data_IF_992002901940
#
_entry.id   IF_992002901940
#
_cell.length_a   1.000
_cell.length_b   1.000
_cell.length_c   1.000
_cell.angle_alpha   90.00
_cell.angle_beta   90.00
_cell.angle_gamma   90.00
#
_symmetry.space_group_name_H-M   'P 1'
#
loop_
_entity.id
_entity.type
_entity.pdbx_description
1 polymer ?
#
# COMPACT_ATOMS: atom_id res chain seq x y z
N UNK A 1 14.26 0.94 10.31
CA UNK A 1 15.34 0.92 9.44
C UNK A 1 15.45 1.95 8.63
N UNK A 2 16.87 2.53 8.94
CA UNK A 2 17.39 3.57 7.42
C UNK A 2 18.19 2.55 6.79
N UNK A 3 17.89 2.57 5.24
CA UNK A 3 18.38 2.28 3.95
C UNK A 3 18.87 3.59 3.73
N UNK A 4 19.40 4.82 3.21
CA UNK A 4 18.83 6.01 3.03
C UNK A 4 20.22 6.99 3.40
N UNK A 5 21.47 6.94 2.92
CA UNK A 5 22.52 8.12 3.28
C UNK A 5 23.14 7.29 5.07
N UNK A 6 23.20 5.93 5.08
CA UNK A 6 24.12 5.25 6.40
C UNK A 6 23.98 5.58 7.82
N UNK A 7 23.16 6.14 7.60
CA UNK A 7 22.79 6.84 9.59
C UNK A 7 21.35 5.86 9.85
N UNK A 8 21.05 5.55 11.15
CA UNK A 8 20.18 4.65 12.03
C UNK A 8 18.81 5.32 11.63
N UNK A 9 18.96 6.52 11.85
CA UNK A 9 17.36 7.47 12.08
C UNK A 9 16.89 7.34 10.73
N UNK A 10 15.64 6.64 10.93
CA UNK A 10 14.31 6.81 10.20
C UNK A 10 13.47 7.63 10.34
N UNK A 11 14.13 9.04 10.90
CA UNK A 11 13.20 10.47 10.31
C UNK A 11 12.45 10.62 8.95
N UNK A 12 11.02 11.30 8.90
CA UNK A 12 10.36 11.69 7.88
C UNK A 12 10.75 12.66 7.84
N UNK A 13 11.36 13.34 6.93
CA UNK A 13 12.06 14.77 6.72
C UNK A 13 10.80 15.08 5.13
N UNK A 14 9.97 14.41 4.58
CA UNK A 14 9.31 14.74 3.98
C UNK A 14 7.69 14.88 4.20
N UNK A 15 7.41 13.84 5.14
CA UNK A 15 5.90 13.72 5.68
C UNK A 15 5.30 12.83 4.81
N UNK A 16 5.35 12.02 3.75
CA UNK A 16 4.80 10.95 2.78
C UNK A 16 4.44 9.37 3.93
N UNK A 17 5.67 9.11 5.01
CA UNK A 17 5.65 8.29 5.66
C UNK A 17 4.75 8.40 6.53
N UNK A 18 5.08 9.47 7.28
CA UNK A 18 4.18 10.11 8.45
C UNK A 18 2.49 9.42 8.17
N UNK A 19 2.32 10.60 6.78
CA UNK A 19 0.79 10.65 6.20
C UNK A 19 0.27 8.78 6.32
N UNK A 20 1.17 7.63 5.62
CA UNK A 20 0.85 6.54 5.14
C UNK A 20 0.49 5.90 6.31
N UNK A 21 1.48 6.01 7.59
CA UNK A 21 1.44 5.17 8.74
C UNK A 21 0.15 5.88 9.55
N UNK A 22 -0.10 7.15 9.33
CA UNK A 22 -1.32 7.69 10.24
C UNK A 22 -2.52 7.22 9.45
N UNK A 23 -2.84 6.89 8.44
CA UNK A 23 -3.78 5.93 7.72
C UNK A 23 -3.90 4.69 8.19
N UNK A 24 -3.11 3.99 7.76
CA UNK A 24 -2.75 2.67 8.13
C UNK A 24 -3.13 2.31 10.14
N UNK A 25 -3.04 3.01 10.74
CA UNK A 25 -2.90 3.61 12.51
C UNK A 25 -4.69 3.56 12.61
N UNK A 26 -5.62 5.04 11.69
CA UNK A 26 -6.77 4.82 12.05
C UNK A 26 -7.58 3.66 11.31
N UNK A 27 -7.47 2.65 10.80
CA UNK A 27 -8.06 1.93 10.43
C UNK A 27 -7.73 0.67 11.24
N UNK A 28 -6.32 0.09 11.72
CA UNK A 28 -5.61 -1.07 12.48
C UNK A 28 -5.07 -0.43 13.21
N UNK A 29 -5.23 0.25 14.51
CA UNK A 29 -5.27 0.75 15.76
C UNK A 29 -4.01 -0.08 16.12
N UNK A 30 -4.39 -1.50 16.30
CA UNK A 30 -3.25 -2.61 16.85
C UNK A 30 -2.29 -2.77 16.40
N UNK A 31 -2.40 -2.74 15.37
CA UNK A 31 -0.91 -3.10 13.99
C UNK A 31 -0.04 -2.63 14.32
N UNK A 32 1.71 -3.58 14.42
CA UNK A 32 2.51 -3.42 14.70
C UNK A 32 3.40 -2.16 13.72
N UNK A 33 4.04 -1.05 13.44
CA UNK A 33 4.06 -0.40 12.45
C UNK A 33 5.59 -0.62 12.28
N UNK A 34 6.40 -1.35 10.98
CA UNK A 34 8.27 -1.40 10.89
C UNK A 34 8.39 -0.50 10.19
N UNK A 35 9.16 0.87 10.52
CA UNK A 35 9.38 2.25 9.44
C UNK A 35 10.60 1.33 8.74
N UNK A 36 10.55 1.07 7.48
CA UNK A 36 11.96 1.32 6.62
C UNK A 36 11.91 2.57 5.84
N UNK A 37 13.04 3.10 5.81
CA UNK A 37 13.02 4.33 5.46
C UNK A 37 14.00 3.85 4.05
N UNK A 38 13.23 3.89 2.55
CA UNK A 38 13.86 3.97 1.71
C UNK A 38 14.00 5.26 0.63
N UNK A 39 13.43 6.13 0.62
CA UNK A 39 13.62 7.70 0.22
C UNK A 39 14.13 8.44 0.67
N UNK A 40 15.03 9.41 0.22
CA UNK A 40 15.57 10.48 0.84
C UNK A 40 14.26 11.97 0.80
N UNK A 41 14.68 12.53 1.48
CA UNK A 41 13.77 13.91 1.66
C UNK A 41 13.04 14.68 0.97
N UNK A 42 13.17 14.39 -0.31
CA UNK A 42 12.72 14.34 -1.65
C UNK A 42 11.56 13.53 -2.20
N UNK A 43 11.90 12.32 -1.79
CA UNK A 43 11.38 11.37 -2.19
C UNK A 43 12.09 10.31 -3.36
N UNK A 44 13.02 11.03 -3.37
CA UNK A 44 14.31 9.52 -4.64
C UNK A 44 14.66 8.64 -3.88
N UNK A 45 14.10 7.51 -4.12
CA UNK A 45 14.56 6.31 -3.86
C UNK A 45 15.76 5.35 -4.80
N UNK A 46 16.54 4.90 -4.07
CA UNK A 46 17.58 3.76 -5.23
C UNK A 46 16.48 2.05 -5.15
N UNK A 47 16.75 1.57 -6.30
CA UNK A 47 15.81 0.08 -6.45
C UNK A 47 16.87 -0.48 -5.51
N UNK A 48 17.94 -0.40 -5.32
CA UNK A 48 19.35 -1.07 -4.31
C UNK A 48 18.56 -1.33 -2.80
N UNK A 49 17.72 0.26 -2.69
CA UNK A 49 17.71 0.53 -1.30
C UNK A 49 15.92 0.49 -0.78
N UNK A 50 14.89 -0.18 -1.87
CA UNK A 50 14.07 -0.63 -2.07
C UNK A 50 13.96 -2.57 -1.79
N UNK A 51 15.14 -2.81 -2.46
CA UNK A 51 15.30 -4.37 -2.46
C UNK A 51 15.45 -4.63 -0.86
N UNK A 52 16.91 -3.77 -0.43
CA UNK A 52 17.17 -3.99 0.87
C UNK A 52 16.14 -3.93 1.73
N UNK A 53 15.37 -2.91 1.87
CA UNK A 53 14.19 -2.48 3.04
C UNK A 53 13.23 -4.19 2.65
N UNK A 54 12.64 -4.31 1.70
CA UNK A 54 12.09 -5.39 1.31
C UNK A 54 12.46 -6.93 1.82
N UNK A 55 13.67 -7.33 1.58
CA UNK A 55 14.74 -8.20 1.83
C UNK A 55 14.62 -8.00 3.96
N UNK A 56 14.88 -7.43 4.09
CA UNK A 56 15.01 -6.41 5.89
C UNK A 56 13.22 -6.92 6.14
N UNK A 57 12.28 -6.53 5.51
CA UNK A 57 11.01 -6.88 6.11
C UNK A 57 10.79 -8.44 6.29
N UNK A 58 10.73 -9.16 4.93
CA UNK A 58 11.03 -10.46 4.53
C UNK A 58 11.93 -11.53 5.74
N UNK A 59 13.33 -10.38 5.91
CA UNK A 59 13.60 -11.48 7.18
C UNK A 59 13.18 -11.33 8.57
N UNK A 60 12.51 -10.69 8.99
CA UNK A 60 11.79 -9.51 10.38
C UNK A 60 10.36 -10.71 10.30
N UNK A 61 9.91 -11.24 9.44
CA UNK A 61 9.14 -11.92 9.33
C UNK A 61 7.64 -11.23 9.55
N UNK A 62 7.42 -9.76 8.82
CA UNK A 62 6.70 -8.61 8.86
C UNK A 62 4.97 -9.72 7.72
N UNK A 63 3.97 -9.08 8.63
CA UNK A 63 2.93 -9.90 7.85
C UNK A 63 2.34 -9.05 6.58
N UNK A 64 2.49 -7.75 6.37
CA UNK A 64 2.10 -6.96 5.71
C UNK A 64 3.41 -5.96 4.96
N UNK A 65 3.90 -6.44 3.81
CA UNK A 65 4.90 -5.08 2.71
C UNK A 65 3.83 -3.76 2.54
N UNK A 66 3.88 -2.69 2.93
CA UNK A 66 3.24 -1.71 1.79
C UNK A 66 4.61 -0.60 0.88
N UNK A 67 4.40 -0.88 0.20
CA UNK A 67 5.46 -0.29 -0.81
C UNK A 67 4.83 0.82 -1.43
N UNK A 68 5.23 1.86 -1.27
CA UNK A 68 4.19 3.52 -1.59
C UNK A 68 5.28 4.27 -2.84
N UNK A 69 6.20 3.60 -3.62
CA UNK A 69 6.62 3.89 -4.55
C UNK A 69 6.74 3.20 -5.99
N UNK A 70 7.12 4.06 -7.31
CA UNK A 70 6.54 3.14 -8.35
C UNK A 70 7.27 4.17 -9.20
N UNK A 71 7.61 3.00 -10.35
CA UNK A 71 8.39 4.33 -11.59
C UNK A 71 8.02 3.67 -12.62
N UNK A 72 8.33 3.82 -13.91
CA UNK A 72 7.90 3.54 -15.12
C UNK A 72 8.64 2.70 -15.58
N UNK A 73 8.38 2.00 -16.04
CA UNK A 73 9.33 0.40 -16.60
C UNK A 73 9.98 1.62 -17.75
N UNK A 74 11.65 1.30 -17.84
CA UNK A 74 12.57 1.77 -18.99
C UNK A 74 12.30 0.86 -19.95
N UNK A 75 13.27 1.01 -21.11
CA UNK A 75 13.49 0.37 -22.27
C UNK A 75 13.94 -0.76 -22.41
N UNK A 76 14.93 -1.67 -20.96
CA UNK A 76 15.40 -2.60 -20.55
C UNK A 76 14.12 -3.27 -19.77
N UNK A 77 13.75 -4.13 -20.27
CA UNK A 77 12.32 -5.19 -19.05
C UNK A 77 12.51 -5.36 -18.23
N UNK A 78 13.53 -5.20 -17.53
CA UNK A 78 14.38 -5.48 -16.01
C UNK A 78 13.20 -4.97 -15.16
N UNK A 79 13.02 -5.43 -14.22
CA UNK A 79 11.61 -4.86 -13.39
C UNK A 79 12.30 -5.95 -11.48
N UNK A 80 13.77 -5.25 -10.91
CA UNK A 80 14.00 -5.56 -10.50
C UNK A 80 13.29 -5.25 -8.96
N UNK A 81 12.75 -4.47 -8.45
CA UNK A 81 11.50 -4.25 -7.42
C UNK A 81 10.65 -5.18 -7.47
N UNK A 82 9.82 -5.37 -8.57
CA UNK A 82 8.82 -6.52 -9.01
C UNK A 82 8.98 -7.64 -8.88
N UNK A 83 10.43 -8.10 -8.87
CA UNK A 83 10.96 -9.70 -8.70
C UNK A 83 11.06 -9.66 -7.31
N UNK A 84 11.31 -8.69 -6.45
CA UNK A 84 11.73 -8.25 -4.90
C UNK A 84 10.61 -8.72 -3.96
N UNK A 85 9.28 -8.10 -4.74
CA UNK A 85 7.86 -8.00 -4.25
C UNK A 85 7.33 -9.65 -4.23
N UNK A 86 7.31 -10.07 -5.67
CA UNK A 86 6.99 -11.43 -6.11
C UNK A 86 7.81 -12.53 -5.09
N UNK A 87 8.91 -12.13 -4.81
CA UNK A 87 10.20 -13.11 -4.13
C UNK A 87 9.17 -13.32 -2.69
N UNK A 88 8.80 -12.08 -2.17
CA UNK A 88 7.94 -11.49 -0.56
C UNK A 88 7.14 -12.39 -0.54
N UNK A 89 5.89 -11.85 -1.60
CA UNK A 89 4.55 -12.77 -1.62
C UNK A 89 4.76 -14.05 -1.25
N UNK A 90 5.57 -14.85 -2.67
CA UNK A 90 5.88 -16.13 -2.48
C UNK A 90 6.22 -16.93 -0.91
N UNK A 91 6.58 -15.69 -0.29
CA UNK A 91 7.13 -16.57 1.37
C UNK A 91 6.47 -16.26 2.30
N UNK A 92 4.94 -15.84 1.73
CA UNK A 92 3.37 -15.52 2.60
C UNK A 92 3.20 -13.91 2.97
N UNK A 93 4.11 -13.19 2.57
CA UNK A 93 4.21 -12.02 3.02
C UNK A 93 2.98 -11.04 1.95
N UNK A 94 1.65 -10.32 2.39
CA UNK A 94 0.84 -9.63 1.54
C UNK A 94 1.70 -8.35 1.33
N UNK A 95 1.67 -7.88 -0.20
CA UNK A 95 2.45 -6.67 -0.59
C UNK A 95 1.36 -5.97 -1.16
N UNK A 96 1.21 -5.05 -0.66
CA UNK A 96 0.00 -3.45 -1.04
C UNK A 96 0.90 -2.06 -1.86
N UNK A 97 0.31 -2.55 -3.05
CA UNK A 97 0.94 -1.32 -4.08
C UNK A 97 0.65 -0.20 -4.28
N UNK A 98 1.07 0.98 -4.51
CA UNK A 98 0.36 2.07 -5.35
C UNK A 98 0.08 1.69 -6.85
N UNK A 99 -1.18 1.94 -7.30
CA UNK A 99 -1.50 1.92 -8.71
C UNK A 99 -0.22 2.92 -9.93
N UNK A 100 -0.22 4.03 -8.97
CA UNK A 100 0.57 5.22 -9.56
C UNK A 100 -0.79 6.88 -9.56
N UNK A 101 0.12 7.24 -10.35
CA UNK A 101 -0.42 8.55 -10.33
C UNK A 101 0.14 9.37 -11.58
N UNK A 102 -0.43 8.52 -12.53
CA UNK A 102 -0.09 9.23 -14.32
C UNK A 102 -1.21 9.26 -15.43
N UNK A 103 -2.17 8.26 -14.40
CA UNK A 103 -3.39 8.15 -15.54
C UNK A 103 -3.28 6.92 -16.68
N UNK A 104 -2.28 5.73 -16.31
CA UNK A 104 -1.80 5.27 -17.56
C UNK A 104 -1.86 3.70 -16.74
N UNK A 105 -1.84 2.76 -18.00
CA UNK A 105 -1.90 1.01 -17.25
C UNK A 105 -1.06 0.95 -16.35
N UNK A 106 -1.33 -0.02 -15.14
CA UNK A 106 -0.10 -0.24 -14.05
C UNK A 106 0.84 -1.57 -14.62
N UNK A 107 0.95 -1.99 -15.59
CA UNK A 107 1.46 -2.71 -16.81
C UNK A 107 2.97 -1.79 -16.79
N UNK A 108 3.40 -0.34 -16.90
CA UNK A 108 3.90 -0.04 -17.82
C UNK A 108 4.73 1.15 -16.36
N UNK A 109 4.59 0.12 -15.02
CA UNK A 109 5.16 0.50 -13.88
C UNK A 109 5.67 -0.22 -13.22
N UNK A 110 6.61 -0.40 -12.56
CA UNK A 110 7.26 -1.29 -11.43
C UNK A 110 7.26 -0.49 -10.00
N UNK A 111 6.61 -1.15 -8.89
CA UNK A 111 6.13 -2.49 -8.81
C UNK A 111 5.12 -2.60 -9.02
N UNK A 112 4.14 -2.05 -9.38
CA UNK A 112 2.95 -1.82 -9.59
C UNK A 112 2.05 -2.96 -10.71
N UNK A 113 3.25 -3.43 -11.85
CA UNK A 113 2.99 -4.45 -12.58
C UNK A 113 3.07 -6.02 -11.90
N UNK A 114 3.41 -5.88 -10.93
CA UNK A 114 3.09 -7.04 -9.99
C UNK A 114 1.60 -8.06 -10.28
N UNK A 115 1.53 -9.00 -10.54
CA UNK A 115 0.75 -10.25 -10.25
C UNK A 115 -0.27 -10.26 -9.53
N UNK A 116 1.07 -11.23 -8.67
CA UNK A 116 0.73 -11.45 -7.22
C UNK A 116 0.43 -10.22 -5.69
N UNK A 117 0.84 -9.03 -5.76
CA UNK A 117 0.52 -8.22 -5.30
C UNK A 117 -0.92 -7.84 -5.30
N UNK A 118 -1.45 -6.66 -4.31
CA UNK A 118 -2.20 -6.35 -4.50
C UNK A 118 -2.29 -4.73 -4.35
N UNK A 119 -2.54 -4.50 -5.91
CA UNK A 119 -2.15 -3.33 -6.60
C UNK A 119 -3.86 -2.49 -6.53
N UNK A 120 -3.63 -0.62 -5.60
CA UNK A 120 -4.56 0.09 -5.17
C UNK A 120 -4.74 1.33 -6.59
N UNK A 121 -5.60 1.47 -7.02
CA UNK A 121 -6.23 2.32 -7.25
C UNK A 121 -7.23 3.51 -6.78
N UNK A 122 -6.85 4.74 -6.95
CA UNK A 122 -7.78 5.65 -6.49
C UNK A 122 -8.85 6.22 -6.51
N UNK A 123 -9.46 6.72 -5.78
CA UNK A 123 -11.05 6.89 -6.01
C UNK A 123 -11.48 8.07 -5.02
N UNK A 124 -12.39 9.14 -5.55
CA UNK A 124 -12.81 9.85 -4.47
C UNK A 124 -13.87 9.46 -3.19
N UNK A 125 -14.33 10.35 -2.42
CA UNK A 125 -15.55 10.24 -1.48
C UNK A 125 -16.80 10.24 -1.96
N UNK A 126 -17.23 9.92 -4.03
CA UNK A 126 -18.28 9.64 -4.63
C UNK A 126 -17.88 8.90 -5.28
N UNK A 127 -16.80 7.30 -4.74
CA UNK A 127 -16.57 6.25 -5.79
C UNK A 127 -15.97 6.98 -7.17
N UNK A 128 -15.18 7.73 -7.55
CA UNK A 128 -15.53 7.91 -8.59
C UNK A 128 -13.82 7.90 -8.42
N UNK A 129 -12.94 6.94 -9.82
CA UNK A 129 -11.86 6.98 -9.74
C UNK A 129 -11.36 8.61 -10.53
N UNK A 130 -10.40 8.59 -9.33
CA UNK A 130 -9.14 10.07 -9.67
C UNK A 130 -8.54 9.62 -11.10
N UNK A 131 -8.89 11.01 -11.36
CA UNK A 131 -8.14 11.40 -12.60
C UNK A 131 -6.54 11.34 -13.09
N UNK A 132 -5.69 11.14 -11.62
CA UNK A 132 -4.46 10.91 -12.09
C UNK A 132 -4.15 9.34 -11.74
N UNK A 133 -5.69 8.91 -11.14
CA UNK A 133 -5.13 6.93 -11.03
C UNK A 133 -4.65 6.34 -12.35
N UNK A 134 -3.18 5.22 -11.94
CA UNK A 134 -3.46 4.50 -13.01
C UNK A 134 -4.09 3.56 -13.06
N UNK A 135 -4.88 2.95 -14.07
CA UNK A 135 -5.50 2.04 -14.32
C UNK A 135 -5.25 0.55 -14.70
N UNK A 136 -6.16 -0.89 -14.40
CA UNK A 136 -5.15 -2.20 -14.55
C UNK A 136 -5.00 -2.61 -13.23
N UNK A 137 -5.31 -2.44 -12.03
CA UNK A 137 -5.41 -2.51 -10.62
C UNK A 137 -6.53 -3.41 -10.04
N UNK A 138 -6.18 -4.23 -8.76
CA UNK A 138 -6.42 -5.15 -8.23
C UNK A 138 -8.05 -4.29 -7.64
N UNK A 139 -8.28 -3.16 -6.77
CA UNK A 139 -9.24 -2.72 -6.10
C UNK A 139 -8.96 -1.30 -5.96
N UNK A 140 -9.69 -0.23 -5.82
CA UNK A 140 -10.17 0.85 -5.76
C UNK A 140 -10.19 1.05 -4.33
N UNK A 141 -9.52 2.35 -3.94
CA UNK A 141 -9.86 2.87 -2.04
C UNK A 141 -9.66 4.20 -2.27
N UNK A 142 -10.32 5.00 -1.22
CA UNK A 142 -9.89 6.18 -1.27
C UNK A 142 -8.51 7.04 -1.05
N UNK A 143 -8.16 8.08 -1.96
CA UNK A 143 -7.16 8.56 -2.57
C UNK A 143 -7.05 10.13 -2.88
N UNK A 144 -8.19 10.65 -2.83
CA UNK A 144 -8.13 12.13 -2.78
C UNK A 144 -8.90 12.54 -1.15
N UNK A 145 -8.77 14.14 -0.88
CA UNK A 145 -8.79 14.85 0.42
C UNK A 145 -8.90 13.93 1.81
N UNK A 146 -7.52 13.10 1.83
CA UNK A 146 -7.84 12.72 3.18
C UNK A 146 -6.89 13.26 4.07
N UNK A 147 -7.46 13.38 5.28
CA UNK A 147 -6.78 14.00 6.33
C UNK A 147 -5.97 13.13 7.45
N UNK A 148 -4.41 13.61 7.37
CA UNK A 148 -3.93 12.44 8.14
C UNK A 148 -2.86 13.55 9.35
N UNK A 149 -2.12 12.76 10.10
CA UNK A 149 -1.26 13.51 10.99
C UNK A 149 -0.19 13.45 9.93
N UNK A 150 0.45 14.94 10.38
CA UNK A 150 1.45 15.39 9.89
C UNK A 150 2.81 15.35 10.66
N UNK A 151 4.13 15.78 9.77
CA UNK A 151 5.29 16.48 10.32
C UNK A 151 5.21 17.89 10.06
N UNK A 152 6.21 18.40 10.94
CA UNK A 152 6.02 20.64 10.76
C UNK A 152 6.61 20.08 9.63
N UNK A 153 5.95 21.29 8.84
CA UNK A 153 6.44 21.41 7.20
C UNK A 153 6.33 20.47 6.16
N UNK A 154 5.58 19.82 6.36
CA UNK A 154 5.31 18.51 5.35
C UNK A 154 5.51 19.06 3.84
N UNK A 155 6.09 18.54 2.65
CA UNK A 155 6.29 18.84 1.21
C UNK A 155 5.60 18.14 0.55
N UNK A 156 4.41 17.80 1.09
CA UNK A 156 3.13 16.59 0.42
C UNK A 156 1.80 17.66 0.92
N UNK A 157 0.83 17.58 -0.08
CA UNK A 157 -0.58 17.58 0.48
C UNK A 157 -0.84 19.24 0.73
N UNK A 158 -2.14 19.69 1.13
CA UNK A 158 -2.32 20.72 1.08
C UNK A 158 -2.04 20.30 3.11
N UNK A 159 -1.29 21.66 3.72
CA UNK A 159 -1.23 21.88 5.00
C UNK A 159 -2.33 22.40 5.91
N UNK A 160 -2.75 21.56 6.66
CA UNK A 160 -4.21 22.16 7.33
C UNK A 160 -4.22 22.99 8.75
N UNK A 161 -3.22 22.40 9.72
CA UNK A 161 -2.76 22.75 10.69
C UNK A 161 -0.75 22.20 10.77
N UNK A 162 -0.58 22.73 11.66
CA UNK A 162 1.32 22.33 12.50
C UNK A 162 1.71 20.47 12.29
N UNK A 163 0.02 20.16 12.75
CA UNK A 163 -0.18 18.90 13.09
C UNK A 163 -0.61 17.44 12.21
N UNK A 164 -1.77 18.39 10.90
CA UNK A 164 -2.37 18.23 10.13
C UNK A 164 -1.87 18.03 8.73
N UNK A 165 -2.36 17.02 7.94
CA UNK A 165 -2.02 17.64 6.15
C UNK A 165 -3.21 16.58 5.49
N UNK A 166 -3.62 17.68 4.54
CA UNK A 166 -4.87 16.31 3.81
C UNK A 166 -4.16 16.12 2.45
N UNK A 167 -3.94 14.88 1.94
CA UNK A 167 -3.04 14.44 0.91
C UNK A 167 -4.16 13.77 -0.23
N UNK A 168 -3.18 13.66 -1.02
CA UNK A 168 -3.75 13.13 -2.32
C UNK A 168 -2.87 11.73 -3.40
N UNK A 169 -3.34 10.72 -3.67
CA UNK A 169 -2.70 9.89 -4.62
C UNK A 169 -2.90 8.33 -3.97
N UNK A 170 -2.56 7.34 -5.32
CA UNK A 170 -2.73 5.90 -4.60
C UNK A 170 -1.90 5.91 -3.60
N UNK A 171 -0.96 6.33 -3.45
CA UNK A 171 -0.31 5.54 -2.11
C UNK A 171 -0.82 5.39 -0.91
N UNK A 172 -1.68 6.80 -0.80
CA UNK A 172 -2.69 6.96 0.33
C UNK A 172 -3.89 6.25 0.34
N UNK A 173 -4.44 5.40 -0.83
CA UNK A 173 -5.56 4.12 -1.01
C UNK A 173 -4.87 3.16 -0.82
N UNK A 174 -3.36 2.70 -1.22
CA UNK A 174 -2.97 1.53 -0.73
C UNK A 174 -2.70 1.47 0.55
N UNK A 175 -2.33 2.93 1.23
CA UNK A 175 -2.30 2.92 3.09
C UNK A 175 -3.97 2.12 3.11
N UNK A 176 -4.70 2.55 2.78
CA UNK A 176 -6.50 2.16 3.07
C UNK A 176 -6.41 0.78 3.04
N UNK A 177 -5.95 0.04 1.66
CA UNK A 177 -6.18 -1.14 2.13
C UNK A 177 -5.19 -2.16 3.04
N UNK A 178 -4.05 -1.33 3.13
CA UNK A 178 -2.61 -2.23 3.68
C UNK A 178 -3.81 -2.07 5.30
N UNK A 179 -4.55 -1.17 5.74
CA UNK A 179 -5.28 -1.41 7.28
C UNK A 179 -6.17 -2.45 6.88
N UNK A 180 -6.88 -2.09 5.60
CA UNK A 180 -7.71 -3.29 5.78
C UNK A 180 -7.23 -5.30 5.79
N UNK A 181 -6.20 -5.07 5.18
CA UNK A 181 -5.19 -5.93 5.32
C UNK A 181 -4.72 -6.88 6.74
N UNK A 182 -4.44 -5.64 7.13
CA UNK A 182 -4.13 -6.04 8.76
C UNK A 182 -5.19 -6.81 9.67
N UNK A 183 -6.55 -5.85 9.35
CA UNK A 183 -7.79 -5.97 10.33
C UNK A 183 -7.78 -7.69 9.92
N UNK A 184 -7.60 -8.21 8.66
CA UNK A 184 -8.23 -9.19 7.99
C UNK A 184 -7.05 -10.69 8.26
N UNK A 185 -5.50 -10.04 8.78
CA UNK A 185 -4.70 -10.79 9.80
C UNK A 185 -5.10 -11.14 10.86
N UNK A 186 -5.50 -10.06 11.66
CA UNK A 186 -5.81 -9.68 13.16
C UNK A 186 -6.84 -11.04 13.19
N UNK A 187 -7.52 -11.13 11.86
CA UNK A 187 -8.77 -11.72 12.70
C UNK A 187 -8.33 -13.24 12.21
N UNK A 188 -7.77 -13.90 11.38
CA UNK A 188 -7.22 -14.90 10.89
C UNK A 188 -5.64 -14.91 10.64
N UNK A 189 -4.86 -14.81 11.18
CA UNK A 189 -3.12 -14.86 11.04
C UNK A 189 -3.02 -16.22 10.53
N UNK A 190 -3.34 -16.91 9.63
CA UNK A 190 -3.35 -18.00 8.63
C UNK A 190 -3.55 -17.73 7.20
N UNK A 191 -4.26 -16.52 6.70
CA UNK A 191 -4.47 -16.80 5.38
C UNK A 191 -2.88 -16.43 4.85
N UNK A 192 -3.20 -16.81 3.51
CA UNK A 192 -2.41 -16.42 2.56
C UNK A 192 -2.82 -15.22 1.67
N UNK A 193 -1.86 -14.39 1.56
CA UNK A 193 -1.46 -13.55 0.27
C UNK A 193 -2.51 -13.17 -0.85
N UNK A 194 -2.79 -14.17 -1.48
CA UNK A 194 -4.18 -14.87 -2.26
C UNK A 194 -5.35 -14.51 -1.57
N UNK A 195 -5.19 -15.20 -0.57
CA UNK A 195 -6.92 -15.20 0.07
C UNK A 195 -7.44 -14.07 0.56
N UNK A 196 -6.22 -13.07 1.06
CA UNK A 196 -6.74 -11.59 1.92
C UNK A 196 -6.71 -11.04 0.32
N UNK A 197 -5.84 -10.77 -0.45
CA UNK A 197 -6.63 -10.21 -2.27
C UNK A 197 -7.55 -11.26 -2.76
N UNK A 198 -7.70 -11.56 -2.72
CA UNK A 198 -9.24 -12.32 -3.05
C UNK A 198 -10.38 -12.18 -2.16
N UNK A 199 -10.41 -11.76 -0.74
CA UNK A 199 -11.16 -11.51 0.67
C UNK A 199 -11.55 -9.90 -0.17
N UNK A 200 -10.66 -9.29 0.00
CA UNK A 200 -10.91 -7.56 -0.30
C UNK A 200 -11.54 -7.61 -1.58
N UNK A 201 -10.77 -8.20 -2.79
CA UNK A 201 -11.60 -8.35 -4.17
C UNK A 201 -12.95 -8.56 -4.17
N UNK A 202 -13.52 -10.00 -3.59
CA UNK A 202 -14.94 -10.11 -3.36
C UNK A 202 -15.77 -9.51 -2.79
N UNK A 203 -15.38 -8.75 -1.56
CA UNK A 203 -15.96 -7.71 -0.85
C UNK A 203 -16.38 -6.54 -1.45
N UNK A 204 -15.21 -6.04 -2.36
CA UNK A 204 -15.76 -4.74 -2.79
C UNK A 204 -17.04 -4.23 -3.30
N UNK A 205 -17.37 -2.97 -3.06
CA UNK A 205 -18.78 -2.45 -3.21
C UNK A 205 -18.32 -1.70 -4.87
N UNK A 206 -19.58 -1.33 -5.77
CA UNK A 206 -19.94 -0.59 -6.55
C UNK A 206 -18.81 -1.20 -8.47
N UNK A 207 -18.94 -3.01 -7.90
CA UNK A 207 -18.22 -3.65 -9.20
C UNK A 207 -18.39 -3.89 -10.26
N UNK A 208 -17.83 -3.22 -11.42
CA UNK A 208 -17.85 -2.99 -12.43
C UNK A 208 -18.51 -1.78 -13.01
N UNK A 209 -18.65 -0.98 -12.60
CA UNK A 209 -18.99 0.63 -12.26
C UNK A 209 -18.10 1.38 -13.86
N UNK A 210 -16.58 1.08 -13.08
CA UNK A 210 -15.85 1.63 -14.23
C UNK A 210 -14.95 0.55 -14.88
N UNK A 211 -14.50 -0.70 -14.20
CA UNK A 211 -13.80 -1.09 -14.65
C UNK A 211 -14.56 -2.81 -14.47
N UNK A 212 -14.45 -3.26 -15.57
CA UNK A 212 -15.07 -4.83 -14.87
C UNK A 212 -14.99 -5.68 -14.32
N UNK A 213 -15.11 -5.95 -12.98
CA UNK A 213 -15.12 -6.57 -12.04
C UNK A 213 -14.36 -6.03 -10.78
N UNK A 214 -13.98 -5.13 -11.24
CA UNK A 214 -13.27 -4.49 -10.17
C UNK A 214 -14.17 -3.38 -9.44
N UNK A 215 -13.98 -3.56 -8.12
CA UNK A 215 -14.86 -2.03 -7.27
C UNK A 215 -14.12 -1.72 -6.21
N UNK A 216 -14.55 -0.61 -5.24
CA UNK A 216 -13.62 -0.16 -4.27
C UNK A 216 -13.84 -0.69 -3.13
N UNK A 217 -12.96 -0.70 -1.97
CA UNK A 217 -13.04 -1.66 -0.93
C UNK A 217 -14.06 -1.18 0.05
N UNK A 218 -14.52 -2.46 0.93
CA UNK A 218 -15.45 -2.18 1.20
C UNK A 218 -14.98 -3.40 3.02
N UNK A 219 -14.47 -2.56 3.93
CA UNK A 219 -13.63 -2.93 5.17
C UNK A 219 -14.90 -4.07 5.84
N UNK A 220 -15.63 -3.75 5.95
CA UNK A 220 -16.80 -4.51 6.50
C UNK A 220 -17.12 -5.55 6.31
N UNK A 221 -17.59 -5.47 4.78
CA UNK A 221 -17.80 -7.11 4.27
C UNK A 221 -16.96 -7.70 4.00
N UNK A 222 -15.34 -7.30 3.93
CA UNK A 222 -14.09 -7.99 3.81
C UNK A 222 -14.14 -8.60 5.30
N UNK A 223 -14.42 -8.23 6.31
CA UNK A 223 -14.02 -8.61 7.69
C UNK A 223 -15.79 -9.48 7.87
N UNK A 224 -16.78 -9.29 7.41
CA UNK A 224 -17.92 -10.49 7.41
C UNK A 224 -17.60 -11.39 6.67
N UNK A 225 -16.36 -11.67 5.15
CA UNK A 225 -15.97 -12.84 4.83
C UNK A 225 -14.94 -13.38 5.10
N UNK A 226 -14.30 -12.78 5.55
CA UNK A 226 -12.77 -13.57 6.47
C UNK A 226 -13.12 -14.58 7.41
N UNK A 227 -12.97 -15.77 6.96
CA UNK A 227 -13.20 -17.06 8.01
C UNK A 227 -12.28 -16.58 9.13
N UNK A 228 -13.02 -16.51 10.54
CA UNK A 228 -12.35 -17.14 11.74
C UNK A 228 -11.35 -18.44 11.91
N UNK A 229 -10.64 -17.69 12.31
CA UNK A 229 -9.28 -19.23 12.62
C UNK A 229 -10.37 -20.13 13.44
N UNK A 230 -9.99 -21.42 12.72
CA UNK A 230 -10.40 -22.52 13.88
C UNK A 230 -9.86 -22.73 14.62
N UNK A 231 -9.77 -23.02 15.74
CA UNK A 231 -9.52 -23.23 17.13
C UNK A 231 -9.14 -25.18 16.34
N UNK A 232 -7.73 -25.34 16.64
CA UNK A 232 -7.16 -26.49 16.52
C UNK A 232 -7.50 -27.07 17.81
N UNK A 233 -7.96 -28.07 18.28
CA UNK A 233 -8.23 -28.56 19.61
C UNK A 233 -7.51 -29.97 19.41
N UNK A 234 -6.64 -29.43 19.69
CA UNK A 234 -5.05 -30.79 19.66
C UNK A 234 -5.44 -31.89 21.25
#
# INVERSE_FOLDING_TARGET
MNFVGGNSYADDENGHGTAIASIIKDIAPRSNLFITKIADKNGDAHASDIIAGIDWAVKNNVDIITLNVYNRIGKEDLCPVTLAIENAVKKGVVCVLPAGNSGEDVKNFQPSNSENAIVVMSCNSKSKPSSFSNWGGDIFALGEDIATESIKNPKIGEEMNDERVKVGGTSFASAEVTGAAALLEEKNPLLAPDDIKSILWKSSKNKGQYYRGIGELDIEEALKRCPKMKEVII
#
